data_IF_410991273518
#
_entry.id   IF_410991273518
#
_cell.length_a   1.000
_cell.length_b   1.000
_cell.length_c   1.000
_cell.angle_alpha   90.00
_cell.angle_beta   90.00
_cell.angle_gamma   90.00
#
_symmetry.space_group_name_H-M   'P 1'
#
loop_
_entity.id
_entity.type
_entity.pdbx_description
1 polymer ?
#
# COMPACT_ATOMS: atom_id res chain seq x y z
N UNK A 1 12.88 -5.05 -13.27
CA UNK A 1 12.51 -5.74 -12.26
C UNK A 1 11.69 -5.52 -11.48
N UNK A 2 10.98 -6.14 -10.52
CA UNK A 2 9.72 -5.52 -9.49
C UNK A 2 10.28 -5.29 -8.07
N UNK A 3 9.47 -4.20 -7.80
CA UNK A 3 9.98 -3.38 -6.46
C UNK A 3 8.90 -4.33 -5.34
N UNK A 4 8.78 -5.29 -4.71
CA UNK A 4 7.73 -5.67 -3.83
C UNK A 4 8.52 -6.17 -1.93
N UNK A 5 7.95 -6.19 -1.04
CA UNK A 5 8.28 -6.85 0.10
C UNK A 5 8.55 -8.52 -0.32
N UNK A 6 9.06 -9.38 0.48
CA UNK A 6 9.70 -10.42 0.10
C UNK A 6 8.57 -11.59 0.60
N UNK A 7 7.54 -11.05 1.67
CA UNK A 7 6.28 -11.73 1.97
C UNK A 7 5.26 -11.89 0.67
N UNK A 8 5.21 -10.64 -0.50
CA UNK A 8 4.65 -10.88 -1.22
C UNK A 8 3.15 -9.69 -1.06
N UNK A 9 3.08 -8.78 0.07
CA UNK A 9 2.18 -8.36 0.27
C UNK A 9 1.56 -7.06 -0.73
N UNK A 10 2.87 -6.23 -0.97
CA UNK A 10 2.91 -4.99 -1.62
C UNK A 10 2.39 -5.14 -2.95
N UNK A 11 0.91 -4.40 -3.02
CA UNK A 11 0.18 -4.74 -4.42
C UNK A 11 0.58 -3.91 -5.56
N UNK A 12 0.88 -2.23 -5.34
CA UNK A 12 1.64 -1.57 -5.74
C UNK A 12 2.38 -0.28 -5.51
N UNK A 13 3.30 0.10 -6.04
CA UNK A 13 4.32 0.86 -5.90
C UNK A 13 3.95 2.51 -6.12
N UNK A 14 3.66 3.38 -5.16
CA UNK A 14 3.26 4.78 -5.41
C UNK A 14 5.00 5.92 -5.01
N UNK A 15 5.25 6.39 -6.21
CA UNK A 15 6.42 7.29 -6.18
C UNK A 15 6.21 8.88 -4.98
N UNK A 16 7.05 8.90 -4.49
CA UNK A 16 6.88 10.55 -3.75
C UNK A 16 6.80 11.97 -4.66
N UNK A 17 6.10 12.84 -4.42
CA UNK A 17 5.52 14.15 -4.80
C UNK A 17 6.60 14.86 -4.26
N UNK A 18 7.55 15.66 -5.09
CA UNK A 18 8.43 16.59 -5.55
C UNK A 18 8.16 17.82 -4.35
N UNK A 19 8.65 18.27 -3.03
CA UNK A 19 7.94 19.68 -2.07
C UNK A 19 9.50 20.20 -1.96
N UNK A 20 10.47 19.83 -2.34
CA UNK A 20 11.74 20.65 -2.27
C UNK A 20 12.23 20.94 -0.52
N UNK A 21 11.32 19.76 -0.02
CA UNK A 21 11.67 19.39 2.03
C UNK A 21 12.37 17.91 1.97
N UNK A 22 12.84 17.76 3.10
CA UNK A 22 12.71 16.82 4.04
C UNK A 22 11.75 15.35 4.13
N UNK A 23 11.93 14.62 3.67
CA UNK A 23 11.02 13.57 2.85
C UNK A 23 10.27 13.15 4.60
N UNK A 24 8.79 13.79 4.31
CA UNK A 24 7.83 13.35 5.17
C UNK A 24 7.02 12.74 4.51
N UNK A 25 6.73 11.86 5.40
CA UNK A 25 5.32 10.35 5.53
C UNK A 25 4.15 10.55 5.47
N UNK A 26 3.80 11.55 4.86
CA UNK A 26 2.50 11.57 4.62
C UNK A 26 2.01 11.25 3.48
N UNK A 27 0.52 10.89 3.45
CA UNK A 27 0.01 10.24 2.17
C UNK A 27 -0.19 10.76 1.56
N UNK A 28 -0.86 11.79 1.36
CA UNK A 28 -0.92 13.62 0.32
C UNK A 28 0.47 13.63 -0.38
N UNK A 29 1.54 12.88 0.09
CA UNK A 29 2.78 13.06 -0.42
C UNK A 29 3.17 12.31 -1.60
N UNK A 30 2.49 11.28 -1.67
CA UNK A 30 2.40 10.36 -2.69
C UNK A 30 1.73 10.23 -3.85
N UNK A 31 2.56 10.33 -5.44
CA UNK A 31 1.25 9.99 -6.28
C UNK A 31 0.50 8.64 -6.20
N UNK A 32 -0.50 9.27 -5.83
CA UNK A 32 -1.20 8.19 -6.13
C UNK A 32 -2.13 7.87 -7.17
N UNK A 33 -1.86 8.73 -8.35
CA UNK A 33 -2.13 8.27 -9.64
C UNK A 33 -1.36 7.78 -10.69
N UNK A 34 0.17 7.54 -10.23
CA UNK A 34 1.15 6.94 -11.07
C UNK A 34 1.54 5.46 -10.37
N UNK A 35 0.50 4.40 -9.75
CA UNK A 35 1.17 3.24 -9.51
C UNK A 35 2.09 2.30 -10.58
N UNK A 36 3.31 1.75 -10.22
CA UNK A 36 4.48 1.47 -10.75
C UNK A 36 5.28 1.86 -11.57
N UNK A 37 5.62 2.89 -11.41
CA UNK A 37 6.23 4.01 -12.34
C UNK A 37 7.26 2.86 -12.47
N UNK A 38 8.05 3.41 -13.77
CA UNK A 38 9.41 3.10 -14.63
C UNK A 38 10.52 3.83 -13.68
N UNK A 39 11.43 3.40 -13.21
CA UNK A 39 12.56 3.90 -12.54
C UNK A 39 13.86 3.84 -13.72
N UNK A 40 14.04 4.68 -14.06
CA UNK A 40 15.39 5.05 -15.20
C UNK A 40 16.41 5.06 -14.39
N UNK A 41 17.61 4.49 -14.66
CA UNK A 41 18.79 4.72 -14.11
C UNK A 41 19.42 5.49 -14.94
N UNK A 42 20.97 6.23 -14.59
CA UNK A 42 22.07 6.92 -15.54
C UNK A 42 22.96 5.34 -16.01
N UNK A 43 23.45 5.61 -17.45
CA UNK A 43 24.31 5.00 -17.74
C UNK A 43 25.21 5.77 -17.05
N UNK A 44 26.35 4.89 -16.27
CA UNK A 44 27.48 5.30 -16.06
C UNK A 44 28.56 4.50 -16.27
N UNK A 45 28.98 5.86 -17.30
CA UNK A 45 30.65 5.38 -17.62
C UNK A 45 31.74 5.54 -16.89
N UNK A 46 31.91 6.25 -15.49
CA UNK A 46 32.73 5.95 -14.84
C UNK A 46 33.40 5.64 -13.37
N UNK A 47 31.79 4.55 -13.20
CA UNK A 47 32.28 3.28 -12.09
C UNK A 47 31.84 2.36 -12.31
N UNK A 48 32.83 1.68 -13.52
CA UNK A 48 32.91 0.34 -13.87
C UNK A 48 34.32 0.06 -13.56
N UNK A 49 34.24 -1.33 -12.27
CA UNK A 49 35.33 -2.07 -12.20
C UNK A 49 35.49 -3.31 -12.91
N UNK A 50 36.26 -3.69 -13.55
CA UNK A 50 36.87 -5.22 -13.94
C UNK A 50 38.33 -5.60 -13.78
N UNK A 51 38.33 -6.73 -12.89
CA UNK A 51 39.09 -7.51 -12.26
C UNK A 51 39.29 -8.96 -12.87
N UNK A 52 40.70 -9.32 -13.30
CA UNK A 52 40.62 -10.96 -13.68
C UNK A 52 41.39 -11.75 -12.48
N UNK A 53 41.49 -12.84 -12.53
CA UNK A 53 42.23 -13.36 -11.57
C UNK A 53 42.65 -14.54 -12.63
N UNK A 54 43.47 -15.53 -12.38
CA UNK A 54 43.34 -16.91 -13.50
C UNK A 54 44.94 -17.05 -13.10
N UNK A 55 44.73 -18.63 -13.72
CA UNK A 55 45.88 -19.63 -13.41
C UNK A 55 46.44 -19.88 -15.12
N UNK A 56 47.42 -20.05 -15.33
CA UNK A 56 47.90 -20.09 -16.59
C UNK A 56 48.60 -21.69 -17.01
N UNK A 57 48.46 -22.97 -17.78
CA UNK A 57 48.90 -24.04 -17.49
C UNK A 57 49.13 -24.20 -19.29
N UNK A 58 50.51 -24.18 -19.59
CA UNK A 58 50.36 -24.19 -21.08
C UNK A 58 50.30 -23.19 -21.88
N UNK A 59 49.81 -23.22 -22.72
CA UNK A 59 48.70 -22.85 -24.00
C UNK A 59 47.12 -22.86 -23.36
N UNK A 60 47.08 -23.11 -22.05
CA UNK A 60 45.47 -22.95 -21.91
C UNK A 60 45.50 -22.06 -20.13
N UNK A 61 44.53 -21.31 -20.26
CA UNK A 61 43.95 -20.48 -18.86
C UNK A 61 42.60 -20.39 -18.39
N UNK A 62 42.85 -20.35 -17.41
CA UNK A 62 41.27 -20.21 -16.50
C UNK A 62 41.52 -19.07 -15.65
N UNK A 63 40.22 -17.91 -16.22
CA UNK A 63 40.20 -17.02 -15.25
C UNK A 63 38.95 -16.44 -14.89
N UNK A 64 39.08 -15.93 -13.67
CA UNK A 64 37.40 -15.81 -13.00
C UNK A 64 37.74 -13.60 -13.11
N UNK A 65 36.64 -13.19 -13.60
CA UNK A 65 36.49 -11.82 -13.67
C UNK A 65 35.07 -11.56 -12.95
N UNK A 66 35.24 -10.60 -12.62
CA UNK A 66 34.82 -9.55 -11.40
C UNK A 66 34.50 -8.35 -11.51
N UNK A 67 33.26 -7.90 -12.50
CA UNK A 67 32.77 -6.60 -12.67
C UNK A 67 31.57 -6.11 -11.55
N UNK A 68 31.88 -5.03 -11.59
CA UNK A 68 31.01 -4.42 -10.35
C UNK A 68 30.95 -2.90 -11.17
N UNK A 69 29.30 -2.52 -11.72
CA UNK A 69 29.07 -0.98 -12.10
C UNK A 69 27.91 -0.51 -11.00
N UNK A 70 28.29 0.56 -10.81
CA UNK A 70 27.17 1.04 -9.96
C UNK A 70 26.25 2.17 -11.24
N UNK A 71 25.05 2.54 -10.56
CA UNK A 71 24.44 3.08 -11.67
C UNK A 71 23.75 4.17 -11.16
N UNK A 72 23.07 5.18 -10.74
CA UNK A 72 22.78 6.01 -10.04
C UNK A 72 20.85 6.41 -10.79
N UNK A 73 19.84 6.34 -10.26
CA UNK A 73 18.56 6.70 -10.44
C UNK A 73 18.21 7.99 -11.57
N UNK A 74 17.59 8.11 -12.74
CA UNK A 74 17.22 9.25 -12.97
C UNK A 74 15.68 9.60 -12.12
N UNK A 75 15.86 10.93 -11.67
CA UNK A 75 14.15 11.55 -11.42
C UNK A 75 13.58 11.38 -12.91
N UNK A 76 12.40 11.53 -11.67
CA UNK A 76 11.03 10.86 -12.12
C UNK A 76 10.60 11.88 -13.31
N UNK A 77 11.09 13.23 -13.04
CA UNK A 77 10.32 14.21 -13.44
C UNK A 77 11.52 15.42 -13.93
N UNK A 78 11.62 15.60 -15.21
CA UNK A 78 12.13 16.27 -16.04
C UNK A 78 14.07 16.31 -16.20
N UNK A 79 14.85 15.06 -16.88
CA UNK A 79 15.38 15.96 -18.53
C UNK A 79 16.30 16.78 -17.66
N UNK A 80 16.86 17.40 -16.59
CA UNK A 80 17.89 17.67 -16.68
C UNK A 80 17.97 19.00 -15.37
N UNK A 81 17.29 18.57 -14.48
CA UNK A 81 17.68 19.07 -12.80
C UNK A 81 18.67 17.88 -11.69
N UNK A 82 19.51 18.66 -10.85
CA UNK A 82 19.86 17.64 -9.91
C UNK A 82 18.89 16.85 -8.95
N UNK A 83 19.64 15.68 -9.14
CA UNK A 83 18.92 14.69 -8.90
C UNK A 83 18.32 14.81 -7.25
N UNK A 84 17.28 15.07 -6.69
CA UNK A 84 16.47 15.22 -5.61
C UNK A 84 16.42 14.05 -4.80
N UNK A 85 16.89 14.18 -3.59
CA UNK A 85 16.21 12.72 -2.65
C UNK A 85 15.51 12.33 -2.90
N UNK A 86 14.09 13.31 -2.86
CA UNK A 86 12.49 12.65 -3.41
C UNK A 86 12.25 11.92 -4.02
N UNK A 87 13.29 12.01 -5.68
CA UNK A 87 12.86 11.60 -6.77
C UNK A 87 13.19 9.96 -6.58
N UNK A 88 13.72 9.26 -5.30
CA UNK A 88 14.13 8.03 -4.93
C UNK A 88 13.18 7.29 -4.03
N UNK A 89 12.35 8.05 -3.32
CA UNK A 89 11.31 7.40 -2.50
C UNK A 89 9.87 6.55 -3.31
N UNK A 90 9.70 5.77 -2.67
CA UNK A 90 8.43 4.91 -3.00
C UNK A 90 7.90 3.95 -1.77
N UNK A 91 6.29 4.27 -2.24
CA UNK A 91 5.45 3.62 -1.03
C UNK A 91 5.07 2.19 -1.54
N UNK A 92 5.41 1.03 -0.70
CA UNK A 92 4.88 -0.19 -0.81
C UNK A 92 3.36 -0.05 -0.07
N UNK A 93 2.23 0.36 -1.30
CA UNK A 93 1.09 0.00 -0.97
C UNK A 93 0.58 -1.66 -0.60
N UNK A 94 -0.61 -1.75 0.55
CA UNK A 94 -0.49 -3.18 0.38
C UNK A 94 -2.21 -2.77 0.15
N UNK A 95 -3.16 -3.92 0.68
CA UNK A 95 -4.47 -4.28 0.07
C UNK A 95 -5.79 -3.75 0.41
N UNK A 96 -5.68 -2.89 1.47
CA UNK A 96 -6.62 -1.52 1.75
C UNK A 96 -6.48 -0.69 1.30
N UNK A 97 -4.52 0.19 1.69
CA UNK A 97 -4.30 1.84 0.68
C UNK A 97 -5.26 1.58 -0.76
N UNK A 98 -4.70 0.35 -1.47
CA UNK A 98 -4.53 0.10 -2.76
C UNK A 98 -6.27 0.57 -3.49
N UNK A 99 -7.02 -0.91 -2.72
CA UNK A 99 -8.31 -0.79 -2.69
C UNK A 99 -9.15 -0.20 -2.88
N UNK A 100 -8.72 0.42 -1.97
CA UNK A 100 -9.59 2.49 -1.20
C UNK A 100 -9.39 2.91 -2.68
N UNK A 101 -8.14 3.67 -2.76
CA UNK A 101 -7.46 4.53 -3.73
C UNK A 101 -8.29 4.05 -5.43
N UNK A 102 -7.91 2.82 -5.59
CA UNK A 102 -8.64 2.03 -6.91
C UNK A 102 -10.24 1.89 -7.08
N UNK A 103 -10.81 1.93 -5.81
CA UNK A 103 -12.16 2.12 -5.55
C UNK A 103 -12.76 0.29 -5.95
N UNK A 104 -11.78 -0.08 -5.70
CA UNK A 104 -12.43 -2.00 -5.63
C UNK A 104 -12.96 -2.18 -4.71
N UNK A 105 -14.16 -1.86 -4.65
CA UNK A 105 -15.15 -1.60 -3.17
C UNK A 105 -15.28 -3.50 -2.53
N UNK A 106 -15.65 -4.22 -3.30
CA UNK A 106 -15.79 -5.55 -3.53
C UNK A 106 -14.22 -6.75 -2.62
N UNK A 107 -13.40 -5.93 -3.20
CA UNK A 107 -11.94 -6.47 -2.92
C UNK A 107 -11.62 -5.57 -1.26
N UNK A 108 -11.94 -4.29 -1.39
CA UNK A 108 -11.76 -3.69 0.13
C UNK A 108 -12.52 -4.33 1.30
N UNK A 109 -14.05 -5.01 0.68
CA UNK A 109 -14.72 -5.46 1.88
C UNK A 109 -14.10 -6.95 2.14
N UNK A 110 -13.50 -7.64 1.36
CA UNK A 110 -12.90 -8.51 1.81
C UNK A 110 -12.24 -8.71 2.49
N UNK A 111 -10.99 -7.60 2.24
CA UNK A 111 -9.52 -7.10 2.84
C UNK A 111 -10.33 -6.98 4.29
N UNK A 112 -11.26 -6.07 4.58
CA UNK A 112 -11.63 -5.35 5.93
C UNK A 112 -12.13 -6.69 6.99
N UNK A 113 -13.08 -7.18 6.22
CA UNK A 113 -13.46 -8.68 6.31
C UNK A 113 -12.68 -9.25 7.55
N UNK A 114 -10.95 -9.23 7.00
CA UNK A 114 -10.28 -9.85 7.65
C UNK A 114 -9.57 -8.92 8.56
N UNK A 115 -9.43 -7.86 8.44
CA UNK A 115 -8.65 -7.22 9.52
C UNK A 115 -9.78 -7.37 11.03
N UNK A 116 -9.34 -7.37 12.03
CA UNK A 116 -9.72 -7.44 14.05
C UNK A 116 -10.65 -5.88 13.71
N UNK A 117 -11.46 -6.45 14.63
CA UNK A 117 -12.41 -5.07 14.86
C UNK A 117 -11.80 -4.19 15.69
N UNK A 118 -10.04 -4.40 16.75
CA UNK A 118 -9.21 -3.65 17.22
C UNK A 118 -8.95 -2.68 16.46
N UNK A 119 -8.87 -3.28 15.40
CA UNK A 119 -8.19 -2.22 13.70
C UNK A 119 -8.77 -1.01 13.49
N UNK A 120 -10.06 -1.85 13.28
CA UNK A 120 -10.95 -0.79 12.52
C UNK A 120 -11.05 0.56 13.90
N UNK A 121 -11.46 0.09 14.90
CA UNK A 121 -11.81 0.47 15.54
C UNK A 121 -10.78 2.01 15.88
N UNK A 122 -9.23 1.62 15.87
CA UNK A 122 -8.10 2.55 16.10
C UNK A 122 -7.67 3.03 14.67
N UNK A 123 -8.52 2.56 13.61
CA UNK A 123 -8.39 3.43 12.27
C UNK A 123 -9.53 4.56 12.38
N UNK A 124 -10.42 4.12 12.65
CA UNK A 124 -11.81 5.48 13.43
C UNK A 124 -11.52 6.40 14.07
N UNK A 125 -10.72 5.94 15.00
CA UNK A 125 -10.08 6.88 16.31
C UNK A 125 -9.18 7.99 15.43
N UNK A 126 -8.42 7.37 14.31
CA UNK A 126 -7.59 8.57 13.80
C UNK A 126 -8.07 9.17 12.88
N UNK A 127 -9.21 8.57 12.10
CA UNK A 127 -9.88 9.88 11.27
C UNK A 127 -10.83 10.34 11.49
N UNK A 128 -11.55 10.29 13.02
CA UNK A 128 -12.31 11.28 13.89
C UNK A 128 -11.34 12.29 14.31
N UNK A 129 -9.65 12.57 14.60
CA UNK A 129 -8.81 12.88 15.20
C UNK A 129 -8.50 13.83 13.99
N UNK A 130 -7.90 13.17 13.19
CA UNK A 130 -7.16 14.13 12.01
C UNK A 130 -8.11 14.37 10.63
N UNK A 131 -9.32 13.65 10.47
CA UNK A 131 -10.00 14.18 9.48
C UNK A 131 -11.36 13.85 9.66
N UNK A 132 -12.25 15.05 11.04
CA UNK A 132 -13.33 14.65 11.16
C UNK A 132 -14.64 14.88 10.20
N UNK A 133 -14.00 15.81 9.16
CA UNK A 133 -14.59 15.61 7.87
C UNK A 133 -15.42 14.41 7.28
N UNK A 134 -14.24 13.50 6.92
CA UNK A 134 -14.27 12.04 6.68
C UNK A 134 -15.23 11.14 7.66
N UNK A 135 -14.98 11.13 8.88
CA UNK A 135 -15.90 10.66 9.95
C UNK A 135 -16.95 10.75 9.80
N UNK A 136 -17.49 12.18 9.42
CA UNK A 136 -19.04 12.45 8.73
C UNK A 136 -19.92 11.99 7.68
N UNK A 137 -18.83 11.63 7.11
CA UNK A 137 -19.10 10.94 5.37
C UNK A 137 -19.65 9.52 5.92
N UNK A 138 -18.73 8.46 6.65
CA UNK A 138 -18.94 7.66 6.48
C UNK A 138 -19.60 6.92 7.50
N UNK A 139 -20.41 5.71 7.66
CA UNK A 139 -21.63 5.03 8.37
C UNK A 139 -22.53 5.82 8.97
N UNK A 140 -22.80 7.14 7.34
CA UNK A 140 -24.09 8.05 8.46
C UNK A 140 -25.26 7.24 8.07
N UNK A 141 -25.75 6.89 9.27
CA UNK A 141 -27.38 6.51 9.45
C UNK A 141 -28.48 7.42 8.62
N UNK A 142 -29.69 6.61 8.23
CA UNK A 142 -30.54 7.78 7.69
C UNK A 142 -31.96 7.16 8.35
N UNK A 143 -32.98 8.26 7.90
CA UNK A 143 -33.97 8.34 8.46
C UNK A 143 -35.18 7.39 7.68
N UNK A 144 -35.98 6.60 8.02
CA UNK A 144 -36.65 6.03 7.29
C UNK A 144 -37.82 7.57 6.61
N UNK A 145 -38.30 6.45 5.27
CA UNK A 145 -39.12 7.41 4.29
C UNK A 145 -40.02 8.56 4.86
N UNK A 146 -39.91 9.46 4.89
CA UNK A 146 -41.28 10.24 5.53
C UNK A 146 -40.81 10.22 7.37
N UNK A 147 -39.47 9.97 7.62
CA UNK A 147 -39.32 9.74 9.00
C UNK A 147 -38.77 11.04 10.01
N UNK A 148 -39.13 11.16 10.92
CA UNK A 148 -38.40 12.20 11.87
C UNK A 148 -37.19 12.39 12.04
N UNK A 149 -36.64 11.10 12.82
CA UNK A 149 -35.55 10.74 13.00
C UNK A 149 -34.48 9.72 12.71
N UNK A 150 -33.26 9.75 13.09
CA UNK A 150 -32.21 9.07 12.45
C UNK A 150 -32.13 7.72 12.98
N UNK A 151 -31.88 6.33 12.20
CA UNK A 151 -31.03 5.58 13.63
C UNK A 151 -30.12 6.01 14.22
N UNK A 152 -30.03 5.02 15.58
CA UNK A 152 -29.23 5.52 16.31
C UNK A 152 -27.98 3.81 16.92
N UNK A 153 -26.94 4.48 16.79
CA UNK A 153 -26.02 2.81 16.91
C UNK A 153 -26.58 2.21 17.73
N UNK A 154 -26.14 0.98 18.47
CA UNK A 154 -26.45 0.26 19.23
C UNK A 154 -25.62 -1.18 19.33
N UNK A 155 -25.42 -1.90 19.95
CA UNK A 155 -24.18 -3.59 20.37
C UNK A 155 -25.53 -4.25 19.56
N UNK A 156 -26.73 -3.98 19.11
CA UNK A 156 -28.02 -5.16 18.68
C UNK A 156 -28.73 -4.30 17.94
N UNK A 157 -29.39 -4.80 16.61
CA UNK A 157 -30.22 -4.14 15.76
C UNK A 157 -31.56 -4.42 16.31
N UNK A 158 -32.06 -3.81 17.08
CA UNK A 158 -33.65 -3.27 17.47
C UNK A 158 -34.57 -2.51 16.40
N UNK A 159 -34.36 -2.56 15.74
CA UNK A 159 -35.00 -1.80 13.90
C UNK A 159 -35.87 -2.97 13.41
N UNK A 160 -37.12 -1.96 13.09
CA UNK A 160 -38.06 -2.94 12.62
C UNK A 160 -38.77 -1.82 12.09
N UNK A 161 -39.63 -2.52 10.36
CA UNK A 161 -40.72 -1.59 9.90
C UNK A 161 -42.26 -1.55 11.45
N UNK A 162 -42.50 -0.19 10.92
CA UNK A 162 -43.59 -0.03 11.78
C UNK A 162 -43.54 0.08 13.57
N UNK A 163 -43.00 -0.99 13.90
CA UNK A 163 -42.66 -0.90 15.40
C UNK A 163 -41.07 -0.86 15.89
N UNK A 164 -40.61 -1.17 16.90
CA UNK A 164 -39.07 -0.70 17.22
C UNK A 164 -38.44 0.40 17.74
N UNK A 165 -36.93 0.62 18.04
CA UNK A 165 -36.44 1.39 18.74
C UNK A 165 -35.58 2.44 17.76
N UNK A 166 -35.47 2.13 16.28
CA UNK A 166 -34.95 2.40 15.49
C UNK A 166 -33.59 2.36 15.72
N UNK A 167 -32.85 1.51 16.44
CA UNK A 167 -31.68 1.05 17.08
C UNK A 167 -30.62 -0.19 16.08
N UNK A 168 -29.84 0.30 15.78
CA UNK A 168 -28.90 -0.49 14.48
C UNK A 168 -27.48 -0.83 15.20
N UNK A 169 -26.80 -2.06 14.48
CA UNK A 169 -25.48 -2.58 14.87
C UNK A 169 -25.14 -2.55 13.31
N UNK A 170 -25.73 -2.38 12.26
CA UNK A 170 -24.70 -1.94 10.86
C UNK A 170 -24.72 -0.71 10.44
N UNK A 171 -23.64 -0.39 9.77
CA UNK A 171 -23.09 0.98 9.28
C UNK A 171 -24.00 1.52 8.38
N UNK A 172 -24.34 2.62 8.41
CA UNK A 172 -25.13 3.32 7.45
C UNK A 172 -26.68 3.04 7.41
N UNK A 173 -27.24 2.38 8.06
CA UNK A 173 -28.61 1.67 8.19
C UNK A 173 -29.64 2.43 8.19
N UNK A 174 -30.97 2.43 8.01
CA UNK A 174 -31.37 3.21 7.81
C UNK A 174 -32.69 3.23 9.03
N UNK A 175 -33.43 4.14 9.95
CA UNK A 175 -34.47 3.65 11.06
C UNK A 175 -35.40 3.41 9.84
N UNK A 176 -36.22 2.25 10.80
CA UNK A 176 -36.92 1.17 10.67
C UNK A 176 -38.30 1.78 10.65
N UNK A 177 -38.71 2.81 11.56
CA UNK A 177 -40.09 3.35 11.77
C UNK A 177 -40.19 5.00 11.63
N UNK A 178 -41.37 5.55 11.22
CA UNK A 178 -41.38 6.97 11.64
C UNK A 178 -41.68 7.40 12.62
N UNK A 179 -41.75 7.12 13.85
CA UNK A 179 -41.93 7.35 15.07
C UNK A 179 -40.79 8.24 16.10
N UNK A 180 -41.27 8.94 17.07
CA UNK A 180 -39.87 9.65 18.05
C UNK A 180 -38.67 9.00 18.23
N UNK A 181 -39.09 7.60 18.32
CA UNK A 181 -37.65 6.82 18.46
C UNK A 181 -36.15 7.11 17.63
N UNK A 182 -34.96 6.99 18.22
CA UNK A 182 -33.97 7.46 17.11
C UNK A 182 -33.02 8.93 18.05
N UNK A 183 -32.31 8.94 16.80
CA UNK A 183 -31.55 10.15 16.94
C UNK A 183 -32.34 11.77 15.80
N UNK A 184 -32.14 12.85 16.44
CA UNK A 184 -32.22 14.05 16.13
C UNK A 184 -30.70 14.49 14.72
N UNK A 185 -30.00 13.56 15.32
CA UNK A 185 -28.76 14.16 14.05
C UNK A 185 -28.35 12.45 13.56
N UNK A 186 -27.64 13.23 12.81
CA UNK A 186 -26.97 11.32 11.99
C UNK A 186 -25.75 11.20 12.94
N UNK A 187 -25.95 9.81 12.86
CA UNK A 187 -24.70 9.06 13.56
C UNK A 187 -23.28 8.57 12.42
N UNK A 188 -22.53 8.64 12.60
CA UNK A 188 -21.49 8.16 11.48
C UNK A 188 -20.02 7.74 12.57
N UNK A 189 -19.11 7.18 11.77
CA UNK A 189 -18.33 6.43 11.52
C UNK A 189 -17.99 6.34 13.52
N UNK A 190 -17.72 7.42 14.11
CA UNK A 190 -17.04 6.93 15.39
C UNK A 190 -18.44 6.44 16.62
N UNK A 191 -19.33 7.16 15.98
CA UNK A 191 -20.77 6.90 16.88
C UNK A 191 -21.11 4.46 16.57
N UNK A 192 -20.84 4.56 15.49
CA UNK A 192 -20.89 3.28 15.07
C UNK A 192 -19.96 2.53 15.71
N UNK A 193 -18.75 2.93 15.77
CA UNK A 193 -17.16 2.26 16.59
C UNK A 193 -17.43 2.20 17.81
N UNK A 194 -17.91 3.56 18.30
CA UNK A 194 -18.24 3.51 19.38
C UNK A 194 -19.28 2.58 20.31
N UNK A 195 -20.53 2.70 19.41
CA UNK A 195 -21.59 1.89 20.23
C UNK A 195 -21.81 0.41 19.72
N UNK A 196 -21.27 0.31 18.59
CA UNK A 196 -21.60 -1.03 17.92
C UNK A 196 -20.42 -1.88 17.89
N UNK A 197 -18.63 -1.35 17.72
CA UNK A 197 -17.81 -2.38 18.09
C UNK A 197 -17.24 -2.25 19.56
N UNK A 198 -17.24 -1.32 20.36
CA UNK A 198 -16.82 -0.93 21.67
C UNK A 198 -15.51 -0.99 21.63
N UNK A 199 -14.95 -1.55 22.00
CA UNK A 199 -13.38 -1.93 22.14
C UNK A 199 -12.85 -2.69 20.98
N UNK A 200 -13.83 -3.38 19.50
CA UNK A 200 -13.65 -4.05 18.76
C UNK A 200 -13.68 -5.66 18.81
N UNK A 201 -14.03 -6.05 19.82
CA UNK A 201 -14.79 -6.95 20.00
C UNK A 201 -16.11 -8.17 19.66
N UNK A 202 -17.02 -6.75 19.32
CA UNK A 202 -18.49 -6.99 18.83
C UNK A 202 -18.81 -6.85 17.36
N UNK A 203 -19.31 -6.85 16.65
CA UNK A 203 -20.19 -6.86 15.34
C UNK A 203 -19.10 -6.62 14.48
N UNK A 204 -17.64 -7.00 14.27
CA UNK A 204 -16.84 -7.20 13.34
C UNK A 204 -16.57 -8.44 13.04
N UNK A 205 -16.87 -8.48 11.50
CA UNK A 205 -17.24 -7.58 10.22
C UNK A 205 -18.68 -7.85 10.34
N UNK A 206 -19.44 -8.35 11.21
CA UNK A 206 -20.69 -8.97 11.15
C UNK A 206 -21.69 -8.48 11.77
N UNK A 207 -22.71 -7.64 11.65
CA UNK A 207 -23.72 -7.48 12.82
C UNK A 207 -24.56 -8.73 13.16
N UNK A 208 -25.06 -7.72 14.47
CA UNK A 208 -26.14 -8.41 15.23
C UNK A 208 -27.09 -8.29 15.84
N UNK A 209 -28.29 -8.87 15.65
CA UNK A 209 -29.79 -8.34 16.10
C UNK A 209 -30.47 -8.76 16.88
N UNK A 210 -31.69 -8.24 17.87
CA UNK A 210 -32.48 -8.64 19.00
C UNK A 210 -33.43 -9.42 18.33
N UNK A 211 -33.34 -10.95 18.17
CA UNK A 211 -34.66 -11.68 18.15
C UNK A 211 -34.66 -12.08 16.94
N UNK A 212 -36.00 -12.36 16.18
CA UNK A 212 -35.93 -12.37 14.98
C UNK A 212 -36.45 -11.13 14.14
N UNK A 213 -36.90 -10.99 12.70
CA UNK A 213 -37.75 -9.95 12.28
C UNK A 213 -37.43 -8.53 12.26
N UNK A 214 -36.17 -8.55 12.50
CA UNK A 214 -35.01 -7.21 12.93
C UNK A 214 -34.66 -6.47 11.09
N UNK A 215 -34.23 -5.74 11.15
CA UNK A 215 -33.95 -4.91 9.91
C UNK A 215 -33.07 -3.75 10.01
N UNK A 216 -32.08 -4.02 9.61
CA UNK A 216 -31.24 -4.99 8.39
C UNK A 216 -30.84 -6.22 9.52
N UNK A 217 -31.40 -7.25 8.46
CA UNK A 217 -30.81 -8.72 8.96
C UNK A 217 -29.27 -8.98 9.29
N UNK A 218 -28.54 -9.46 10.15
CA UNK A 218 -27.24 -9.49 10.16
C UNK A 218 -26.81 -10.58 8.42
N UNK A 219 -25.84 -10.21 7.65
CA UNK A 219 -25.63 -10.69 6.67
C UNK A 219 -24.05 -11.14 6.84
N UNK A 220 -23.40 -12.12 6.71
CA UNK A 220 -22.25 -12.38 6.41
C UNK A 220 -21.34 -11.38 6.25
N UNK A 221 -20.47 -10.49 6.73
CA UNK A 221 -19.64 -9.17 6.32
C UNK A 221 -20.33 -8.11 6.42
N UNK A 222 -21.33 -7.76 6.35
CA UNK A 222 -22.30 -6.55 6.36
C UNK A 222 -21.79 -5.55 6.67
N UNK A 223 -21.41 -5.01 7.96
CA UNK A 223 -20.49 -4.11 7.83
C UNK A 223 -19.22 -3.81 7.51
N UNK A 224 -18.70 -4.75 7.37
CA UNK A 224 -17.00 -4.11 6.33
C UNK A 224 -17.51 -4.07 5.32
N UNK A 225 -18.57 -4.61 4.15
CA UNK A 225 -19.53 -4.31 2.75
C UNK A 225 -19.97 -2.66 3.33
N UNK A 226 -20.45 -2.48 4.07
CA UNK A 226 -20.62 -1.01 4.66
C UNK A 226 -20.22 0.08 4.32
N UNK A 227 -19.07 -0.32 5.44
CA UNK A 227 -17.58 0.44 5.64
C UNK A 227 -17.00 0.39 3.93
N UNK A 228 -16.62 -0.55 3.53
CA UNK A 228 -15.95 -0.28 2.05
C UNK A 228 -16.67 0.36 0.84
N UNK A 229 -18.04 -0.07 1.02
CA UNK A 229 -18.79 0.93 0.07
C UNK A 229 -19.33 2.43 0.07
N UNK A 230 -18.84 2.66 1.72
CA UNK A 230 -18.64 4.15 2.28
C UNK A 230 -17.55 4.80 1.56
N UNK A 231 -16.38 4.45 2.40
CA UNK A 231 -14.54 4.46 1.54
C UNK A 231 -14.71 4.40 0.18
N UNK A 232 -15.15 4.06 -0.75
CA UNK A 232 -15.29 4.27 -1.72
C UNK A 232 -15.54 5.10 -2.84
N UNK A 233 -17.70 5.25 -1.96
CA UNK A 233 -18.36 5.82 -2.95
C UNK A 233 -18.96 6.96 -2.27
N UNK A 234 -18.13 7.59 -0.98
CA UNK A 234 -19.05 8.64 -0.27
C UNK A 234 -18.00 9.54 -0.64
N UNK A 235 -16.69 9.56 -0.72
CA UNK A 235 -15.36 10.12 -0.22
C UNK A 235 -14.89 10.42 -1.84
N UNK A 236 -14.64 11.06 -1.78
CA UNK A 236 -13.69 12.67 -3.16
C UNK A 236 -11.98 11.65 -3.33
N UNK A 237 -11.54 11.70 -4.14
CA UNK A 237 -10.04 11.11 -4.18
C UNK A 237 -8.80 11.53 -3.54
N UNK A 238 -9.31 12.94 -3.32
CA UNK A 238 -8.67 13.23 -2.16
C UNK A 238 -8.71 12.75 -0.83
N UNK A 239 -9.58 12.63 -0.39
CA UNK A 239 -10.42 12.03 0.88
C UNK A 239 -9.83 10.66 0.65
N UNK A 240 -9.92 9.70 -0.25
CA UNK A 240 -9.86 8.80 -0.67
C UNK A 240 -7.86 8.04 0.00
N UNK A 241 -7.19 8.89 -0.81
CA UNK A 241 -5.80 9.14 -0.26
C UNK A 241 -5.42 9.06 0.88
N UNK A 242 -6.03 10.46 1.72
CA UNK A 242 -5.93 10.18 2.90
C UNK A 242 -6.39 8.64 3.96
N UNK A 243 -7.53 8.22 3.74
CA UNK A 243 -7.77 7.36 4.10
C UNK A 243 -6.97 5.85 3.94
N UNK A 244 -6.34 6.13 2.35
CA UNK A 244 -5.33 5.01 2.02
C UNK A 244 -4.42 5.26 2.85
N UNK A 245 -4.05 6.08 3.51
CA UNK A 245 -2.90 6.32 4.42
C UNK A 245 -2.74 6.25 5.62
N UNK A 246 -4.16 5.96 6.29
CA UNK A 246 -4.27 5.54 6.86
C UNK A 246 -4.68 4.67 7.27
N UNK A 247 -5.01 3.86 6.47
CA UNK A 247 -4.67 1.68 6.40
C UNK A 247 -3.56 1.26 6.56
N UNK A 248 -2.74 2.27 5.76
CA UNK A 248 -1.51 1.63 5.69
C UNK A 248 -0.47 2.46 6.94
N UNK A 249 -0.95 3.18 7.60
CA UNK A 249 -0.42 3.45 8.78
C UNK A 249 -0.81 2.36 10.61
N UNK A 250 -2.18 2.85 10.12
CA UNK A 250 -2.47 1.90 11.34
C UNK A 250 -2.81 0.23 11.27
N UNK A 251 -2.90 -0.14 10.40
CA UNK A 251 -3.91 -1.48 9.88
C UNK A 251 -2.56 -2.50 9.18
N UNK A 252 -2.13 -1.39 7.86
CA UNK A 252 -1.53 -2.46 7.35
C UNK A 252 0.02 -2.32 7.29
N UNK A 253 0.71 -1.46 7.91
CA UNK A 253 2.48 -1.21 7.98
C UNK A 253 2.54 -0.89 6.13
N UNK A 254 2.18 0.42 6.27
CA UNK A 254 2.80 0.94 4.88
C UNK A 254 4.57 0.93 5.09
N UNK A 255 5.16 0.41 4.21
CA UNK A 255 6.79 0.42 4.16
C UNK A 255 6.97 1.13 3.10
N UNK A 256 8.07 2.35 3.36
CA UNK A 256 8.94 3.59 2.42
C UNK A 256 10.01 2.62 1.99
N UNK A 257 10.74 2.95 0.66
CA UNK A 257 11.92 2.05 0.34
C UNK A 257 12.13 3.57 -0.38
N UNK A 258 13.54 3.97 0.25
CA UNK A 258 14.54 4.86 -1.12
C UNK A 258 15.53 4.32 -2.04
N UNK A 259 15.45 4.01 -3.18
CA UNK A 259 16.38 3.66 -4.43
C UNK A 259 17.14 4.64 -4.68
N UNK A 260 18.32 4.98 -4.61
CA UNK A 260 19.20 6.13 -5.02
C UNK A 260 20.07 5.56 -5.92
N UNK A 261 20.69 4.42 -5.81
CA UNK A 261 21.21 3.25 -7.06
C UNK A 261 20.97 2.19 -7.10
N UNK A 262 21.34 1.40 -8.52
CA UNK A 262 21.28 -0.15 -8.04
C UNK A 262 22.78 -0.45 -8.31
N UNK A 263 23.55 -1.48 -8.04
CA UNK A 263 24.55 -2.35 -8.78
C UNK A 263 24.70 -3.18 -9.60
N UNK A 264 25.28 -3.64 -10.59
CA UNK A 264 25.68 -4.65 -11.49
C UNK A 264 26.51 -5.21 -11.07
N UNK A 265 27.14 -6.51 -10.16
CA UNK A 265 28.26 -7.00 -10.03
C UNK A 265 28.47 -8.78 -10.97
N UNK A 266 28.90 -8.37 -11.86
CA UNK A 266 29.19 -9.44 -12.92
C UNK A 266 29.85 -10.46 -12.48
N UNK A 267 29.94 -11.78 -12.59
CA UNK A 267 30.94 -12.78 -12.33
C UNK A 267 31.12 -13.99 -13.22
N UNK A 268 32.38 -13.46 -13.91
CA UNK A 268 32.52 -14.40 -14.96
C UNK A 268 33.76 -15.66 -15.09
N UNK A 269 33.63 -16.88 -15.83
CA UNK A 269 34.75 -17.82 -15.07
C UNK A 269 35.00 -18.33 -16.77
N UNK A 270 36.52 -17.70 -17.49
CA UNK A 270 36.49 -18.23 -18.74
C UNK A 270 37.67 -18.88 -18.51
N UNK A 271 37.32 -20.07 -19.73
CA UNK A 271 38.85 -20.50 -20.10
C UNK A 271 39.24 -20.02 -21.38
N UNK A 272 40.41 -19.73 -21.27
CA UNK A 272 41.29 -19.38 -22.39
C UNK A 272 42.51 -20.20 -23.17
N UNK A 273 42.69 -20.18 -24.54
CA UNK A 273 43.37 -20.77 -25.43
C UNK A 273 44.09 -19.48 -26.06
N UNK A 274 46.04 -19.77 -25.98
CA UNK A 274 46.50 -19.39 -26.29
C UNK A 274 47.01 -19.87 -28.16
N UNK A 275 46.71 -19.68 -29.13
CA UNK A 275 46.81 -20.21 -30.41
C UNK A 275 48.05 -19.65 -30.76
N UNK A 276 48.62 -20.53 -30.73
CA UNK A 276 50.08 -20.46 -31.34
C UNK A 276 50.47 -20.66 -32.71
N UNK A 277 51.08 -19.54 -33.05
CA UNK A 277 51.70 -18.89 -34.32
C UNK A 277 53.23 -18.92 -34.28
N UNK A 278 54.06 -19.70 -35.27
CA UNK A 278 55.59 -19.41 -35.59
C UNK A 278 55.80 -18.11 -35.96
N UNK A 279 56.10 -17.26 -35.12
CA UNK A 279 57.00 -15.76 -35.95
C UNK A 279 56.35 -14.80 -35.65
N UNK A 280 55.90 -14.63 -34.78
CA UNK A 280 55.04 -13.36 -34.02
C UNK A 280 55.19 -13.16 -32.51
N UNK A 281 56.00 -11.86 -32.59
CA UNK A 281 55.96 -11.42 -31.02
C UNK A 281 54.94 -11.26 -30.28
N UNK A 282 53.54 -11.92 -30.87
CA UNK A 282 52.26 -11.57 -30.02
C UNK A 282 51.68 -13.11 -30.26
N UNK A 283 51.41 -13.69 -29.25
CA UNK A 283 50.46 -14.76 -29.27
C UNK A 283 49.07 -14.52 -29.21
N UNK A 284 47.98 -14.12 -29.95
CA UNK A 284 46.61 -14.43 -29.86
C UNK A 284 46.20 -15.47 -29.51
N UNK A 285 44.93 -15.12 -28.30
CA UNK A 285 44.30 -16.02 -27.35
C UNK A 285 42.67 -16.03 -27.55
N UNK A 286 41.89 -17.13 -27.64
CA UNK A 286 40.89 -17.17 -27.34
C UNK A 286 40.64 -17.60 -26.39
N UNK A 287 39.19 -16.86 -25.60
CA UNK A 287 37.93 -17.68 -24.23
C UNK A 287 37.21 -17.70 -24.71
N UNK A 288 36.63 -18.81 -23.71
CA UNK A 288 35.18 -19.21 -23.76
C UNK A 288 34.75 -18.91 -22.29
N UNK A 289 33.33 -17.87 -21.83
CA UNK A 289 32.94 -17.76 -20.55
C UNK A 289 31.72 -17.92 -20.18
N UNK A 290 31.69 -18.33 -19.06
CA UNK A 290 30.43 -18.43 -18.40
C UNK A 290 30.15 -18.03 -17.56
N UNK A 291 29.09 -16.67 -17.07
CA UNK A 291 29.29 -15.84 -16.13
C UNK A 291 27.65 -15.57 -16.13
N UNK A 292 27.10 -14.41 -15.07
CA UNK A 292 26.20 -13.86 -14.58
C UNK A 292 26.24 -12.74 -13.89
N UNK A 293 25.37 -12.14 -14.09
CA UNK A 293 25.08 -10.30 -13.04
C UNK A 293 23.76 -10.71 -12.06
N UNK A 294 24.46 -10.07 -11.62
CA UNK A 294 23.71 -9.82 -9.87
C UNK A 294 23.56 -8.27 -9.93
N UNK A 295 22.25 -7.94 -9.53
CA UNK A 295 21.73 -6.66 -9.63
C UNK A 295 21.28 -6.19 -7.85
N UNK A 296 21.63 -5.62 -7.36
CA UNK A 296 21.71 -5.31 -6.31
C UNK A 296 21.52 -3.63 -5.50
N UNK A 297 20.53 -3.51 -4.84
CA UNK A 297 20.46 -1.55 -4.21
C UNK A 297 21.60 -1.03 -3.47
N UNK A 298 22.36 -0.17 -3.71
CA UNK A 298 23.42 -0.09 -3.19
C UNK A 298 23.50 0.82 -2.04
N UNK A 299 22.32 2.11 -2.34
CA UNK A 299 22.00 3.38 -1.70
C UNK A 299 20.40 3.15 -1.03
N UNK A 300 19.95 2.85 -0.30
CA UNK A 300 18.60 2.15 -0.20
C UNK A 300 18.26 2.32 1.49
N UNK A 301 17.33 3.43 2.25
CA UNK A 301 17.01 3.25 3.42
C UNK A 301 15.49 2.63 2.92
N UNK A 302 15.82 1.88 4.15
CA UNK A 302 13.89 0.63 4.28
C UNK A 302 13.45 2.23 5.38
N UNK A 303 12.63 2.58 6.00
CA UNK A 303 11.71 2.88 6.92
C UNK A 303 10.92 2.22 6.87
N UNK A 304 10.87 1.48 8.33
CA UNK A 304 9.95 0.72 8.64
C UNK A 304 9.60 1.42 10.08
N UNK A 305 8.68 2.34 9.87
CA UNK A 305 7.33 2.47 10.88
C UNK A 305 6.56 4.11 10.85
N UNK A 306 5.82 3.85 10.53
CA UNK A 306 4.19 5.25 10.86
C UNK A 306 4.35 6.23 9.74
N UNK A 307 3.85 6.23 8.62
CA UNK A 307 3.12 7.14 7.98
C UNK A 307 2.26 7.50 9.02
#
# INVERSE_FOLDING_TARGET
FSIRESNGETKAVYPYLKDGKSVKLESHKFDWNTPDPRIGFKDNMLVAMEGSVGYGIGGARVELEIGYERFKTKGIRDSGSKEDEADTVYLLAKELAYDVVTGQTDNLAAALAKTSGKDIVHFAKAVEIYHPIIDKKVCRTKKAPSGSKYAIYAEKTDNQSGSGNNKVAVCGATAGNTGTNGSDTEKVLKDFVSATLGDGGRNWPTSTMEGSGKIPAPVINDNAIAVAGDLTKQLTPEEKTIVAGLLAKTIEGGEVVEIRAVSSTSVMINACYDLLSEGLRVVPYACVGLGGNFVGVVDGMYYTNHL
#
